data_IF_349538441063
#
_entry.id   IF_349538441063
#
_cell.length_a   1.000
_cell.length_b   1.000
_cell.length_c   1.000
_cell.angle_alpha   90.00
_cell.angle_beta   90.00
_cell.angle_gamma   90.00
#
_symmetry.space_group_name_H-M   'P 1'
#
loop_
_entity.id
_entity.type
_entity.pdbx_description
1 polymer ?
#
# COMPACT_ATOMS: atom_id res chain seq x y z
N UNK A 1 21.26 -46.39 11.00
CA UNK A 1 20.91 -45.65 12.11
C UNK A 1 20.31 -44.51 10.93
N UNK A 2 18.87 -44.63 11.84
CA UNK A 2 18.07 -43.48 11.16
C UNK A 2 17.95 -42.07 12.58
N UNK A 3 18.20 -41.10 11.99
CA UNK A 3 17.98 -40.15 12.82
C UNK A 3 16.81 -39.56 12.58
N UNK A 4 15.76 -39.88 13.77
CA UNK A 4 14.71 -39.59 14.17
C UNK A 4 14.70 -37.45 14.11
N UNK A 5 14.35 -36.91 13.08
CA UNK A 5 13.63 -35.62 13.17
C UNK A 5 12.28 -35.57 14.13
N UNK A 6 12.66 -35.34 15.26
CA UNK A 6 11.58 -34.58 15.98
C UNK A 6 10.97 -33.45 15.52
N UNK A 7 9.48 -33.87 15.30
CA UNK A 7 8.96 -32.07 15.10
C UNK A 7 8.53 -31.08 16.22
N UNK A 8 9.55 -29.94 15.47
CA UNK A 8 9.25 -28.83 16.51
C UNK A 8 8.37 -28.37 17.68
N UNK A 9 7.98 -28.06 18.53
CA UNK A 9 7.33 -28.25 19.60
C UNK A 9 6.17 -27.49 19.29
N UNK A 10 5.13 -27.70 19.45
CA UNK A 10 3.62 -27.26 19.24
C UNK A 10 3.25 -26.60 20.99
N UNK A 11 3.49 -25.39 20.05
CA UNK A 11 2.58 -24.75 21.60
C UNK A 11 1.35 -24.82 21.98
N UNK A 12 1.59 -25.72 22.61
CA UNK A 12 0.05 -26.38 23.47
C UNK A 12 0.10 -25.24 24.68
N UNK A 13 -0.81 -24.43 24.20
CA UNK A 13 -1.53 -23.66 25.32
C UNK A 13 -1.93 -22.37 25.24
N UNK A 14 -2.69 -22.00 24.16
CA UNK A 14 -3.24 -21.03 23.68
C UNK A 14 -4.69 -21.37 23.61
N UNK A 15 -5.32 -21.39 24.75
CA UNK A 15 -6.75 -20.89 24.98
C UNK A 15 -7.69 -22.21 23.76
N UNK A 16 -8.69 -22.76 24.80
CA UNK A 16 -10.36 -23.34 24.08
C UNK A 16 -10.85 -22.63 22.81
N UNK A 17 -10.35 -21.70 22.25
CA UNK A 17 -11.07 -20.82 21.35
C UNK A 17 -10.25 -20.69 20.28
N UNK A 18 -9.13 -21.47 20.17
CA UNK A 18 -8.42 -21.40 19.04
C UNK A 18 -7.92 -19.90 18.31
N UNK A 19 -7.20 -18.89 19.02
CA UNK A 19 -6.82 -17.51 18.52
C UNK A 19 -5.65 -17.79 18.04
N UNK A 20 -5.63 -17.91 16.31
CA UNK A 20 -4.26 -18.15 15.83
C UNK A 20 -3.97 -16.88 14.48
N UNK A 21 -2.55 -16.52 15.10
CA UNK A 21 -1.97 -15.68 13.88
C UNK A 21 -0.69 -16.23 13.49
N UNK A 22 -0.45 -16.84 12.40
CA UNK A 22 0.69 -17.11 11.73
C UNK A 22 1.52 -15.77 11.15
N UNK A 23 2.70 -15.57 11.45
CA UNK A 23 3.72 -15.23 10.54
C UNK A 23 4.32 -15.37 9.46
N UNK A 24 3.92 -15.46 8.57
CA UNK A 24 4.53 -16.01 7.20
C UNK A 24 5.94 -15.62 6.62
N UNK A 25 6.99 -16.89 7.15
CA UNK A 25 8.62 -17.20 7.13
C UNK A 25 9.09 -16.35 6.34
N UNK A 26 8.43 -16.47 5.43
CA UNK A 26 8.65 -15.75 3.80
C UNK A 26 9.41 -14.02 3.42
N UNK A 27 8.29 -13.85 4.85
CA UNK A 27 8.24 -12.23 4.78
C UNK A 27 9.50 -11.55 6.07
N UNK A 28 10.28 -11.40 5.12
CA UNK A 28 11.93 -11.26 6.16
C UNK A 28 12.38 -9.72 5.72
N UNK A 29 13.30 -9.09 5.96
CA UNK A 29 14.22 -8.17 5.67
C UNK A 29 14.94 -8.43 4.76
N UNK A 30 15.45 -9.70 3.81
CA UNK A 30 15.80 -9.89 3.26
C UNK A 30 15.36 -10.19 1.94
N UNK A 31 13.95 -10.29 2.08
CA UNK A 31 13.29 -10.87 0.74
C UNK A 31 12.23 -9.37 1.03
N UNK A 32 12.40 -8.14 1.42
CA UNK A 32 11.97 -6.98 1.13
C UNK A 32 12.96 -5.89 0.20
N UNK A 33 12.65 -5.78 -0.98
CA UNK A 33 13.44 -4.82 -1.85
C UNK A 33 13.34 -3.30 -1.00
N UNK A 34 14.63 -2.49 -0.85
CA UNK A 34 14.69 -1.44 -0.33
C UNK A 34 15.05 -0.25 -1.56
N UNK A 35 14.29 0.49 -1.20
CA UNK A 35 14.32 2.09 -2.22
C UNK A 35 13.78 3.29 -1.58
N UNK A 36 13.76 4.27 -1.97
CA UNK A 36 13.61 5.51 -1.33
C UNK A 36 12.26 5.87 -0.92
N UNK A 37 11.36 5.14 -1.87
CA UNK A 37 9.69 5.09 -1.16
C UNK A 37 9.24 4.64 0.32
N UNK A 38 10.63 3.83 0.33
CA UNK A 38 10.06 2.43 2.10
C UNK A 38 11.44 2.70 2.87
N UNK A 39 12.63 3.30 2.11
CA UNK A 39 13.57 2.76 3.43
C UNK A 39 13.60 3.49 4.91
N UNK A 40 12.62 4.36 4.84
CA UNK A 40 12.61 4.94 6.58
C UNK A 40 11.51 4.10 7.51
N UNK A 41 10.25 3.51 6.23
CA UNK A 41 9.62 2.23 6.97
C UNK A 41 10.42 1.20 7.41
N UNK A 42 11.26 0.34 6.03
CA UNK A 42 12.21 -0.73 6.51
C UNK A 42 12.61 -0.31 7.72
N UNK A 43 13.45 0.62 7.56
CA UNK A 43 14.24 1.13 8.93
C UNK A 43 13.56 1.07 10.58
N UNK A 44 12.66 1.86 10.55
CA UNK A 44 11.74 1.86 11.65
C UNK A 44 11.50 0.63 12.11
N UNK A 45 11.20 -0.58 11.23
CA UNK A 45 10.59 -1.77 11.37
C UNK A 45 11.42 -2.95 11.53
N UNK A 46 13.00 -2.42 11.02
CA UNK A 46 13.59 -3.14 11.90
C UNK A 46 14.09 -2.99 13.49
N UNK A 47 14.22 -1.43 13.67
CA UNK A 47 14.42 -1.28 15.11
C UNK A 47 13.38 -1.44 15.91
N UNK A 48 12.03 -1.55 15.66
CA UNK A 48 10.87 -2.55 16.41
C UNK A 48 11.06 -4.05 16.30
N UNK A 49 11.87 -4.67 15.66
CA UNK A 49 11.98 -5.54 15.32
C UNK A 49 13.18 -6.48 16.44
N UNK A 50 14.19 -5.98 16.01
CA UNK A 50 15.87 -5.98 17.38
C UNK A 50 15.00 -4.89 18.88
N UNK A 51 14.42 -4.36 18.95
CA UNK A 51 14.47 -3.83 20.24
C UNK A 51 12.28 -3.35 20.44
N UNK A 52 11.74 -4.17 20.51
CA UNK A 52 10.28 -4.23 20.50
C UNK A 52 10.31 -3.57 21.96
N UNK A 53 9.06 -2.57 21.93
CA UNK A 53 8.16 -1.98 22.99
C UNK A 53 9.50 -0.69 23.61
N UNK A 54 10.46 -0.59 23.29
CA UNK A 54 11.61 0.45 23.64
C UNK A 54 11.94 1.19 21.88
N UNK A 55 12.11 1.03 20.89
CA UNK A 55 12.24 1.69 20.06
C UNK A 55 10.80 2.79 19.64
N UNK A 56 9.57 2.44 18.86
CA UNK A 56 8.90 3.16 18.14
C UNK A 56 7.62 2.25 18.19
N UNK A 57 6.92 2.89 19.70
CA UNK A 57 5.62 2.30 20.04
C UNK A 57 4.19 2.99 20.26
N UNK A 58 3.24 3.09 19.70
CA UNK A 58 2.78 2.05 18.32
C UNK A 58 4.32 2.71 17.24
N UNK A 59 4.53 1.82 16.17
CA UNK A 59 4.76 2.01 15.06
C UNK A 59 3.13 1.40 13.57
N UNK A 60 3.27 2.99 13.18
CA UNK A 60 2.27 2.88 12.56
C UNK A 60 2.26 2.97 10.88
N UNK A 61 2.48 1.93 9.92
CA UNK A 61 2.49 2.09 9.02
C UNK A 61 1.42 2.32 7.90
N UNK A 62 1.63 3.36 6.48
CA UNK A 62 0.68 3.50 6.00
C UNK A 62 1.08 3.87 4.57
N UNK A 63 -0.08 3.97 3.80
CA UNK A 63 0.21 4.10 1.94
C UNK A 63 -0.47 3.00 1.43
N UNK A 64 -1.10 3.41 0.39
CA UNK A 64 -1.65 2.58 -0.57
C UNK A 64 -1.64 0.90 -0.76
N UNK A 65 -2.89 0.62 -1.39
CA UNK A 65 -3.49 -1.27 -1.26
C UNK A 65 -1.40 -1.88 -1.93
N UNK A 66 -1.31 -2.37 -1.63
CA UNK A 66 0.39 -3.54 -2.15
C UNK A 66 1.44 -2.77 -2.36
N UNK A 67 1.54 -2.03 -1.04
CA UNK A 67 3.07 -1.19 -0.89
C UNK A 67 3.69 -2.09 -0.39
N UNK A 68 3.54 -2.72 0.34
CA UNK A 68 4.27 -3.71 1.11
C UNK A 68 4.42 -3.54 2.54
N UNK A 69 3.26 -2.83 2.95
CA UNK A 69 2.75 -2.75 4.40
C UNK A 69 3.16 -4.37 5.54
N UNK A 70 2.24 -4.77 5.22
CA UNK A 70 2.04 -6.15 5.75
C UNK A 70 3.55 -6.95 5.73
N UNK A 71 4.40 -6.91 4.77
CA UNK A 71 5.60 -7.48 4.36
C UNK A 71 6.70 -7.12 5.61
N UNK A 72 6.30 -5.73 5.74
CA UNK A 72 7.19 -5.07 6.77
C UNK A 72 6.78 -5.12 8.18
N UNK A 73 5.66 -5.35 8.64
CA UNK A 73 5.03 -5.82 9.73
C UNK A 73 5.56 -6.90 9.92
N UNK A 74 4.84 -8.26 9.20
CA UNK A 74 5.74 -9.44 9.38
C UNK A 74 7.24 -9.27 9.37
N UNK A 75 7.65 -8.49 8.94
CA UNK A 75 9.66 -8.97 8.69
C UNK A 75 10.02 -8.93 9.98
N UNK A 76 9.39 -7.45 10.34
CA UNK A 76 10.07 -6.98 12.14
C UNK A 76 9.02 -8.09 12.97
N UNK A 77 8.14 -8.92 13.39
CA UNK A 77 7.37 -9.71 13.70
C UNK A 77 8.61 -11.08 13.70
N UNK A 78 8.75 -11.40 12.37
CA UNK A 78 9.95 -12.62 12.24
C UNK A 78 11.11 -12.32 13.07
N UNK A 79 11.71 -11.04 12.88
CA UNK A 79 12.77 -10.94 13.38
C UNK A 79 12.97 -10.95 15.03
N UNK A 80 12.31 -10.45 15.42
CA UNK A 80 11.84 -10.29 16.96
C UNK A 80 11.71 -11.75 17.06
N UNK A 81 10.64 -12.69 16.51
CA UNK A 81 10.72 -14.20 16.90
C UNK A 81 12.36 -14.57 16.89
N UNK A 82 12.81 -14.57 15.95
CA UNK A 82 14.35 -15.04 15.99
C UNK A 82 15.26 -14.45 16.72
N UNK A 83 15.27 -12.98 17.09
CA UNK A 83 16.19 -12.26 18.21
C UNK A 83 15.66 -13.41 19.72
N UNK A 84 14.14 -13.55 19.91
CA UNK A 84 13.77 -13.62 21.03
C UNK A 84 12.88 -14.94 20.49
N UNK A 85 13.45 -16.46 20.93
CA UNK A 85 11.97 -17.04 20.76
C UNK A 85 11.16 -17.21 21.43
N UNK A 86 11.42 -16.97 22.42
CA UNK A 86 9.80 -17.16 23.34
C UNK A 86 9.11 -16.18 23.86
N UNK A 87 9.59 -15.20 22.87
CA UNK A 87 8.18 -13.62 22.62
C UNK A 87 7.31 -14.77 21.85
N UNK A 88 6.28 -13.93 22.62
CA UNK A 88 4.73 -14.24 22.28
C UNK A 88 4.49 -13.12 20.97
N UNK A 89 4.64 -13.53 20.01
CA UNK A 89 4.41 -12.54 18.60
C UNK A 89 3.34 -13.28 17.91
N UNK A 90 1.98 -12.24 18.09
CA UNK A 90 0.84 -12.20 17.33
C UNK A 90 0.95 -11.63 16.12
N UNK A 91 -0.17 -11.85 14.56
CA UNK A 91 -0.20 -11.31 13.74
C UNK A 91 -1.96 -11.57 13.22
N UNK A 92 -2.20 -10.08 13.53
CA UNK A 92 -3.91 -10.49 12.83
C UNK A 92 -4.40 -10.08 11.81
N UNK A 93 -5.62 -9.96 10.91
CA UNK A 93 -6.11 -8.86 10.55
C UNK A 93 -7.20 -7.98 11.27
N UNK A 94 -7.08 -7.21 11.29
CA UNK A 94 -8.34 -6.13 12.67
C UNK A 94 -10.19 -6.62 12.47
N UNK A 95 -10.24 -7.23 10.99
CA UNK A 95 -11.31 -8.52 11.02
C UNK A 95 -11.37 -9.58 11.85
N UNK A 96 -9.91 -10.33 11.57
CA UNK A 96 -9.56 -11.21 12.46
C UNK A 96 -9.95 -10.99 14.04
N UNK A 97 -9.50 -9.64 14.46
CA UNK A 97 -9.42 -9.33 15.85
C UNK A 97 -11.00 -9.42 16.38
N UNK A 98 -12.07 -8.50 15.11
CA UNK A 98 -13.39 -8.40 15.65
C UNK A 98 -14.06 -9.92 15.27
N UNK A 99 -13.98 -10.82 14.48
CA UNK A 99 -14.36 -11.95 14.77
C UNK A 99 -14.12 -12.55 16.21
N UNK A 100 -12.67 -12.76 16.11
CA UNK A 100 -12.85 -13.32 17.49
C UNK A 100 -13.22 -12.94 18.99
N UNK A 101 -13.76 -11.20 19.00
CA UNK A 101 -14.10 -10.83 19.99
C UNK A 101 -15.85 -11.15 19.98
N UNK A 102 -16.02 -11.25 18.93
CA UNK A 102 -17.69 -11.64 18.60
C UNK A 102 -17.85 -12.89 19.17
N UNK A 103 -16.65 -13.95 18.62
CA UNK A 103 -17.08 -15.57 19.10
C UNK A 103 -16.76 -15.67 20.26
N UNK A 104 -16.20 -14.62 21.23
CA UNK A 104 -15.50 -14.94 22.77
C UNK A 104 -17.03 -13.97 23.02
N UNK A 105 -17.92 -12.80 22.81
CA UNK A 105 -18.73 -12.88 23.17
C UNK A 105 -20.01 -14.14 23.53
N UNK A 106 -20.22 -14.70 21.98
CA UNK A 106 -21.27 -15.67 22.27
C UNK A 106 -20.85 -16.99 22.97
N UNK A 107 -19.76 -17.19 23.42
CA UNK A 107 -19.05 -18.17 24.28
C UNK A 107 -19.03 -18.12 25.67
N UNK A 108 -19.17 -16.58 25.97
CA UNK A 108 -18.94 -16.13 27.51
C UNK A 108 -17.88 -16.30 27.59
N UNK A 109 -16.82 -16.42 26.68
CA UNK A 109 -15.42 -16.22 26.90
C UNK A 109 -14.26 -14.86 26.93
N UNK A 110 -15.15 -13.88 27.00
CA UNK A 110 -14.51 -12.77 26.56
C UNK A 110 -13.26 -12.51 27.90
N UNK A 111 -12.97 -12.85 28.44
CA UNK A 111 -12.69 -12.64 29.74
C UNK A 111 -10.89 -13.28 29.23
N UNK A 112 -11.11 -14.56 28.46
CA UNK A 112 -9.92 -15.26 28.23
C UNK A 112 -9.71 -14.28 26.59
N UNK A 113 -10.37 -14.34 26.35
CA UNK A 113 -9.90 -13.32 24.83
C UNK A 113 -8.87 -12.07 25.53
N UNK A 114 -9.79 -11.04 26.36
CA UNK A 114 -8.87 -10.06 27.31
C UNK A 114 -7.34 -10.48 27.45
N UNK A 115 -7.45 -11.59 28.47
CA UNK A 115 -6.08 -12.40 28.80
C UNK A 115 -5.40 -12.66 27.79
N UNK A 116 -5.59 -13.26 26.51
CA UNK A 116 -4.83 -13.53 25.65
C UNK A 116 -4.27 -12.43 24.64
N UNK A 117 -5.26 -11.74 24.25
CA UNK A 117 -4.60 -10.11 23.57
C UNK A 117 -3.26 -9.50 24.34
N UNK A 118 -3.97 -9.50 25.59
CA UNK A 118 -3.30 -8.52 26.32
C UNK A 118 -1.41 -9.37 26.94
N UNK A 119 -1.74 -10.68 26.77
CA UNK A 119 -0.78 -11.12 27.03
C UNK A 119 0.76 -11.11 26.19
N UNK A 120 0.47 -10.38 25.17
CA UNK A 120 1.20 -10.73 24.02
C UNK A 120 2.78 -9.77 24.25
N UNK A 121 3.73 -10.38 23.65
CA UNK A 121 5.27 -9.47 23.95
C UNK A 121 4.39 -8.55 22.12
N UNK A 122 4.20 -9.14 21.16
CA UNK A 122 4.20 -8.21 20.20
C UNK A 122 2.34 -8.45 20.05
N UNK A 123 1.90 -7.62 18.98
CA UNK A 123 0.47 -7.58 18.51
C UNK A 123 1.05 -6.43 17.46
N UNK A 124 0.39 -7.59 16.17
CA UNK A 124 0.54 -6.67 14.37
C UNK A 124 -0.75 -6.83 13.97
N UNK A 125 -1.05 -5.89 13.57
CA UNK A 125 -2.70 -5.36 13.55
C UNK A 125 -2.93 -5.12 12.22
N UNK A 126 -3.22 -5.68 11.60
CA UNK A 126 -3.16 -5.26 9.64
C UNK A 126 -4.57 -4.87 9.09
N UNK A 127 -4.30 -3.63 8.50
CA UNK A 127 -5.76 -3.37 8.30
C UNK A 127 -6.64 -2.13 8.79
N UNK A 128 -6.08 -1.63 10.13
CA UNK A 128 -7.16 -0.89 10.94
C UNK A 128 -8.39 -0.55 10.48
N UNK A 129 -8.13 0.22 9.49
CA UNK A 129 -9.48 0.84 8.45
C UNK A 129 -10.84 -0.04 8.63
N UNK A 130 -10.56 -0.95 8.51
CA UNK A 130 -12.17 -2.26 9.18
C UNK A 130 -12.51 -2.24 10.43
N UNK A 131 -11.37 -1.54 11.50
CA UNK A 131 -12.82 -1.42 12.54
C UNK A 131 -13.45 -0.08 12.54
N UNK A 132 -13.77 0.78 11.16
CA UNK A 132 -14.62 1.54 11.00
C UNK A 132 -16.17 1.03 11.51
N UNK A 133 -17.11 2.28 11.84
CA UNK A 133 -17.91 1.85 12.07
C UNK A 133 -18.73 0.49 13.32
N UNK A 134 -17.27 -0.24 13.83
CA UNK A 134 -17.49 -0.97 14.74
C UNK A 134 -16.89 -0.63 16.13
N UNK A 135 -17.95 0.09 16.77
CA UNK A 135 -18.18 0.88 18.37
C UNK A 135 -17.32 -0.42 19.39
N UNK A 136 -18.05 -1.12 19.18
CA UNK A 136 -18.37 -2.05 20.81
C UNK A 136 -16.40 -2.84 20.09
N UNK A 137 -16.11 -2.99 18.91
CA UNK A 137 -14.75 -3.88 18.76
C UNK A 137 -13.52 -2.54 18.89
N UNK A 138 -13.90 -1.04 18.40
CA UNK A 138 -12.71 -0.19 18.46
C UNK A 138 -12.36 -0.03 20.21
N UNK A 139 -13.86 -0.36 20.94
CA UNK A 139 -13.37 0.25 22.39
C UNK A 139 -12.78 -1.01 23.19
N UNK A 140 -12.97 -2.21 22.89
CA UNK A 140 -12.15 -3.71 23.42
C UNK A 140 -10.99 -3.21 23.05
N UNK A 141 -10.53 -2.96 21.60
CA UNK A 141 -9.39 -3.04 20.94
C UNK A 141 -8.71 -1.73 21.64
N UNK A 142 -8.95 -0.58 21.91
CA UNK A 142 -8.50 0.61 23.15
C UNK A 142 -7.95 -0.28 23.96
N UNK A 143 -8.87 -0.56 25.00
CA UNK A 143 -8.51 -0.56 26.00
C UNK A 143 -7.32 -2.03 26.23
N UNK A 144 -7.20 -2.74 25.01
CA UNK A 144 -5.87 -4.37 24.81
C UNK A 144 -4.66 -3.15 24.54
N UNK A 145 -4.77 -2.53 23.71
CA UNK A 145 -3.73 -1.28 22.80
C UNK A 145 -3.13 -0.55 23.96
N UNK A 146 -3.86 -0.24 25.04
CA UNK A 146 -3.55 0.78 25.87
C UNK A 146 -2.56 -0.23 26.74
N UNK A 147 -3.28 -1.01 27.24
CA UNK A 147 -2.68 -2.07 28.18
C UNK A 147 -1.31 -2.78 27.50
N UNK A 148 -1.25 -2.59 26.24
CA UNK A 148 0.17 -3.23 25.60
C UNK A 148 1.08 -1.95 25.69
N UNK A 149 0.86 -1.02 25.70
CA UNK A 149 1.41 0.56 25.60
C UNK A 149 2.12 0.29 26.93
N UNK A 150 1.47 0.10 27.70
CA UNK A 150 1.76 0.98 29.60
C UNK A 150 2.31 -0.60 30.06
N UNK A 151 2.51 -1.16 29.68
CA UNK A 151 3.75 -2.73 29.50
C UNK A 151 4.72 -3.27 28.67
N UNK A 152 5.33 -2.12 27.86
CA UNK A 152 5.88 -1.81 27.12
C UNK A 152 6.16 -3.12 26.17
N UNK A 153 5.00 -3.15 25.87
CA UNK A 153 4.63 -4.53 24.84
C UNK A 153 4.83 -4.07 23.09
N UNK A 154 5.52 -4.22 22.21
CA UNK A 154 4.93 -3.61 20.79
C UNK A 154 3.86 -3.64 20.12
N UNK A 155 3.27 -2.77 19.91
CA UNK A 155 2.19 -2.75 19.01
C UNK A 155 2.47 -2.48 17.07
N UNK A 156 2.30 -3.17 16.06
CA UNK A 156 2.71 -2.42 14.82
C UNK A 156 0.79 -2.51 14.34
N UNK A 157 1.19 -1.28 13.73
CA UNK A 157 -0.35 -0.87 12.85
C UNK A 157 -0.06 -0.87 11.40
N UNK A 158 -0.82 -1.31 10.62
CA UNK A 158 -1.14 -0.91 9.19
C UNK A 158 -1.79 -0.47 8.89
N UNK A 159 -2.24 0.82 7.94
CA UNK A 159 -3.51 1.09 7.18
C UNK A 159 -3.51 1.59 5.50
N UNK A 160 -4.81 1.82 5.21
CA UNK A 160 -4.42 2.23 3.59
C UNK A 160 -4.06 3.58 3.35
N UNK A 161 -4.17 4.50 4.76
CA UNK A 161 -4.22 6.06 5.05
C UNK A 161 -3.94 6.90 6.05
N UNK A 162 -3.81 7.47 6.37
CA UNK A 162 -3.26 8.26 7.04
C UNK A 162 -4.01 8.16 8.44
N UNK A 163 -3.46 8.05 9.50
CA UNK A 163 -4.48 8.23 11.40
C UNK A 163 -5.79 9.19 11.21
N UNK A 164 -5.76 10.23 10.89
CA UNK A 164 -6.65 11.39 10.82
C UNK A 164 -7.62 11.07 9.45
N UNK A 165 -7.34 10.39 8.51
CA UNK A 165 -7.86 10.39 7.38
C UNK A 165 -9.02 9.47 7.31
N UNK A 166 -8.98 8.08 8.49
CA UNK A 166 -9.37 7.37 8.88
C UNK A 166 -11.28 7.68 9.38
N UNK A 167 -12.05 7.42 8.20
CA UNK A 167 -13.39 7.88 8.92
C UNK A 167 -13.86 6.82 9.59
N UNK A 168 -14.62 7.17 10.75
CA UNK A 168 -16.03 6.39 11.39
C UNK A 168 -14.61 5.34 12.58
N UNK A 169 -13.17 5.80 13.08
CA UNK A 169 -12.49 5.11 14.31
C UNK A 169 -12.70 6.78 15.08
N UNK A 170 -12.88 6.48 16.23
CA UNK A 170 -12.92 7.11 17.30
C UNK A 170 -11.55 7.78 17.57
N UNK A 171 -11.12 9.15 17.93
CA UNK A 171 -11.03 10.23 18.01
C UNK A 171 -9.80 9.47 19.02
N UNK A 172 -9.75 9.13 20.59
CA UNK A 172 -8.93 8.72 21.14
C UNK A 172 -8.41 7.27 20.48
N UNK A 173 -8.42 6.41 19.43
CA UNK A 173 -7.84 5.99 18.75
C UNK A 173 -6.68 6.03 17.92
N UNK A 174 -7.02 7.59 16.91
CA UNK A 174 -6.64 8.17 15.79
C UNK A 174 -5.51 8.99 17.11
N UNK A 175 -5.77 9.52 17.39
CA UNK A 175 -4.40 9.65 18.81
C UNK A 175 -3.87 9.15 19.53
N UNK A 176 -4.09 7.90 20.03
CA UNK A 176 -3.14 6.82 20.46
C UNK A 176 -2.06 6.17 19.12
N UNK A 177 -2.89 5.99 18.28
CA UNK A 177 -1.80 5.57 16.69
C UNK A 177 -1.10 6.53 16.23
N UNK A 178 -0.88 7.99 16.89
CA UNK A 178 -0.41 8.93 16.30
C UNK A 178 0.85 9.39 17.31
N UNK A 179 0.64 8.60 18.65
CA UNK A 179 1.70 9.00 20.03
C UNK A 179 3.19 8.09 19.71
N UNK A 180 3.04 7.57 18.84
CA UNK A 180 4.51 6.23 18.48
C UNK A 180 5.02 7.13 16.90
N UNK A 181 5.30 6.27 16.00
CA UNK A 181 6.16 6.97 14.82
C UNK A 181 5.00 6.22 13.99
N UNK A 182 4.88 7.18 13.11
CA UNK A 182 4.02 7.21 11.73
C UNK A 182 4.46 7.47 10.15
N UNK A 183 5.01 6.03 9.64
CA UNK A 183 5.65 6.29 8.47
C UNK A 183 4.34 6.13 7.36
N UNK A 184 4.80 6.90 6.29
CA UNK A 184 3.97 6.94 5.04
C UNK A 184 5.23 6.04 4.38
N UNK A 185 4.61 4.74 3.23
CA UNK A 185 4.80 4.03 2.34
C UNK A 185 4.72 4.14 0.85
N UNK A 186 5.50 4.84 0.40
CA UNK A 186 5.01 5.52 -1.47
C UNK A 186 5.12 4.26 -2.37
N UNK A 187 4.48 5.05 -3.42
CA UNK A 187 4.50 3.79 -4.40
C UNK A 187 6.52 3.44 -5.04
N UNK A 188 7.17 2.56 -5.27
CA UNK A 188 8.17 2.18 -5.49
C UNK A 188 8.37 3.11 -7.13
N UNK A 189 9.40 3.48 -7.19
CA UNK A 189 10.27 4.24 -8.02
C UNK A 189 10.65 3.07 -9.52
N UNK A 190 10.81 3.59 -10.51
CA UNK A 190 10.83 2.80 -11.78
C UNK A 190 12.31 1.96 -10.89
N UNK A 191 13.39 1.83 -10.62
CA UNK A 191 14.63 1.02 -9.86
C UNK A 191 14.17 0.08 -9.18
N UNK A 192 13.39 0.82 -8.23
CA UNK A 192 12.66 -0.24 -6.81
C UNK A 192 11.95 -0.96 -7.78
N UNK A 193 11.18 -1.10 -8.37
CA UNK A 193 10.15 -1.56 -9.56
C UNK A 193 11.06 -2.99 -10.00
N UNK A 194 11.93 -2.59 -10.95
CA UNK A 194 13.01 -3.42 -11.72
C UNK A 194 13.39 -4.38 -10.61
N UNK A 195 14.35 -3.96 -9.77
CA UNK A 195 14.38 -4.75 -8.27
C UNK A 195 13.79 -5.97 -7.79
N UNK A 196 12.38 -5.48 -7.62
CA UNK A 196 11.29 -6.01 -7.26
C UNK A 196 10.76 -7.39 -8.12
N UNK A 197 10.79 -6.96 -9.19
CA UNK A 197 10.82 -7.99 -10.48
C UNK A 197 11.73 -9.13 -10.22
N UNK A 198 12.75 -8.85 -10.39
CA UNK A 198 13.88 -9.49 -10.47
C UNK A 198 14.05 -10.63 -8.96
N UNK A 199 13.67 -10.01 -7.92
CA UNK A 199 13.88 -10.34 -7.10
C UNK A 199 13.01 -11.99 -6.59
N UNK A 200 11.45 -11.44 -7.09
CA UNK A 200 10.62 -12.07 -7.28
C UNK A 200 10.69 -13.42 -8.40
N UNK A 201 11.20 -12.72 -9.47
CA UNK A 201 11.41 -13.77 -9.93
C UNK A 201 12.31 -14.89 -9.95
N UNK A 202 13.45 -14.05 -9.41
CA UNK A 202 15.03 -15.05 -8.74
C UNK A 202 14.26 -16.61 -7.53
N UNK A 203 12.79 -15.74 -6.90
CA UNK A 203 12.58 -16.53 -5.98
C UNK A 203 11.69 -17.61 -6.45
N UNK A 204 11.37 -17.58 -7.44
CA UNK A 204 10.48 -18.46 -8.53
C UNK A 204 11.40 -19.23 -9.63
N UNK A 205 12.64 -19.41 -9.58
CA UNK A 205 13.60 -19.99 -10.46
C UNK A 205 13.72 -19.47 -11.40
N UNK A 206 13.11 -18.30 -12.29
CA UNK A 206 13.00 -17.68 -13.32
C UNK A 206 13.78 -16.84 -13.87
N UNK A 207 14.93 -16.72 -14.65
CA UNK A 207 15.16 -15.34 -15.24
C UNK A 207 14.74 -14.75 -16.16
N UNK A 208 14.78 -13.53 -15.31
CA UNK A 208 13.86 -12.68 -15.89
C UNK A 208 14.41 -11.46 -16.72
N UNK A 209 14.33 -11.33 -18.27
CA UNK A 209 15.38 -10.91 -18.99
C UNK A 209 15.15 -9.37 -18.94
N UNK A 210 16.63 -8.69 -19.15
CA UNK A 210 16.57 -6.68 -18.30
C UNK A 210 15.23 -6.01 -19.23
N UNK A 211 15.45 -5.99 -20.68
CA UNK A 211 14.21 -5.35 -21.02
C UNK A 211 13.04 -6.04 -21.21
N UNK A 212 12.51 -7.26 -20.91
CA UNK A 212 11.31 -7.65 -19.72
C UNK A 212 10.73 -6.97 -18.70
N UNK A 213 12.23 -6.82 -17.87
CA UNK A 213 12.03 -6.05 -16.36
C UNK A 213 11.82 -4.78 -16.41
N UNK A 214 12.25 -3.98 -17.60
CA UNK A 214 12.21 -2.30 -17.66
C UNK A 214 10.97 -2.28 -18.33
N UNK A 215 10.37 -3.43 -19.33
CA UNK A 215 9.16 -3.09 -20.02
C UNK A 215 7.62 -3.24 -19.05
N UNK A 216 7.73 -4.09 -18.37
CA UNK A 216 7.03 -4.41 -17.07
C UNK A 216 6.95 -3.35 -16.25
N UNK A 217 8.34 -2.98 -15.61
CA UNK A 217 7.99 -1.77 -14.13
C UNK A 217 7.74 -0.41 -14.84
N UNK A 218 8.19 -0.15 -16.10
CA UNK A 218 7.00 1.42 -16.84
C UNK A 218 5.66 0.82 -16.68
N UNK A 219 5.42 0.16 -17.25
CA UNK A 219 3.97 -0.20 -17.49
C UNK A 219 3.09 -0.12 -16.40
N UNK A 220 3.34 -0.76 -15.15
CA UNK A 220 3.21 -1.21 -14.22
C UNK A 220 3.72 -0.01 -12.92
N UNK A 221 3.12 0.33 -12.60
CA UNK A 221 3.44 1.83 -11.61
C UNK A 221 2.77 1.50 -10.37
N UNK A 222 1.47 1.34 -10.35
CA UNK A 222 0.23 1.27 -9.24
C UNK A 222 1.35 1.36 -7.74
N UNK A 223 1.45 -0.47 -7.78
CA UNK A 223 1.45 -0.96 -6.62
C UNK A 223 2.58 -2.28 -7.16
N UNK A 224 2.91 -2.96 -6.07
CA UNK A 224 4.28 -4.44 -5.47
C UNK A 224 2.98 -5.37 -6.34
N UNK A 225 2.00 -5.51 -5.99
CA UNK A 225 1.00 -6.46 -6.06
C UNK A 225 0.48 -6.84 -7.28
N UNK A 226 0.55 -6.01 -8.32
CA UNK A 226 0.11 -5.33 -9.84
C UNK A 226 1.37 -6.25 -10.36
N UNK A 227 2.65 -5.56 -9.85
CA UNK A 227 3.96 -5.89 -10.51
C UNK A 227 4.12 -7.60 -10.59
N UNK A 228 3.78 -7.72 -9.18
CA UNK A 228 3.60 -9.77 -8.72
C UNK A 228 2.69 -10.46 -9.44
N UNK A 229 1.40 -9.73 -10.00
CA UNK A 229 0.49 -10.55 -11.13
C UNK A 229 0.71 -10.30 -12.38
N UNK A 230 1.42 -9.14 -12.77
CA UNK A 230 2.36 -9.33 -14.12
C UNK A 230 2.98 -10.26 -14.20
N UNK A 231 4.07 -10.56 -13.26
CA UNK A 231 5.17 -11.40 -13.32
C UNK A 231 4.58 -12.66 -13.48
N UNK A 232 3.63 -13.38 -12.55
CA UNK A 232 2.84 -14.58 -12.51
C UNK A 232 2.01 -14.85 -14.30
N UNK A 233 1.71 -13.67 -14.51
CA UNK A 233 1.05 -14.12 -15.86
C UNK A 233 2.02 -14.59 -17.19
N UNK A 234 3.09 -13.67 -17.08
CA UNK A 234 4.08 -13.81 -18.03
C UNK A 234 4.93 -15.65 -17.46
N UNK A 235 5.18 -15.60 -16.38
CA UNK A 235 5.51 -16.87 -16.35
C UNK A 235 4.81 -17.97 -17.00
N UNK A 236 3.51 -17.39 -16.44
CA UNK A 236 2.19 -18.90 -16.73
C UNK A 236 2.35 -18.87 -18.17
N UNK A 237 2.26 -17.77 -19.12
CA UNK A 237 2.25 -18.17 -20.54
C UNK A 237 3.52 -18.00 -20.86
N UNK A 238 4.62 -18.05 -20.60
CA UNK A 238 5.82 -18.95 -20.82
C UNK A 238 5.68 -20.24 -20.41
N UNK A 239 5.47 -20.94 -19.28
CA UNK A 239 5.59 -22.11 -19.42
C UNK A 239 4.17 -23.20 -20.37
N UNK A 240 3.13 -22.34 -20.35
CA UNK A 240 2.26 -22.72 -20.94
C UNK A 240 2.29 -22.93 -22.80
N UNK A 241 3.01 -22.02 -22.92
CA UNK A 241 3.51 -21.98 -24.62
C UNK A 241 4.94 -22.65 -24.58
N UNK A 242 5.50 -22.88 -23.67
CA UNK A 242 6.99 -23.20 -24.09
C UNK A 242 7.87 -22.63 -24.43
N UNK A 243 7.28 -20.70 -24.93
CA UNK A 243 8.06 -20.16 -25.15
C UNK A 243 9.28 -18.92 -24.33
N UNK A 244 10.35 -18.76 -24.27
CA UNK A 244 11.23 -17.90 -24.08
C UNK A 244 10.91 -16.77 -23.34
N UNK A 245 10.53 -16.30 -21.96
CA UNK A 245 10.49 -15.06 -21.64
C UNK A 245 11.14 -14.14 -22.37
N UNK A 246 10.49 -12.99 -23.45
CA UNK A 246 10.80 -11.94 -24.19
C UNK A 246 9.95 -10.58 -23.77
N UNK A 247 10.06 -9.51 -24.16
CA UNK A 247 9.02 -8.64 -24.73
C UNK A 247 7.95 -8.70 -25.26
N UNK A 248 8.24 -9.48 -25.82
CA UNK A 248 6.83 -9.49 -27.02
C UNK A 248 5.77 -10.68 -26.65
N UNK A 249 5.92 -11.78 -25.53
CA UNK A 249 5.45 -12.87 -24.81
C UNK A 249 5.51 -12.25 -23.54
N UNK A 250 5.41 -10.54 -22.93
CA UNK A 250 5.46 -9.93 -21.85
C UNK A 250 4.28 -9.14 -22.32
N UNK A 251 4.59 -8.64 -23.44
CA UNK A 251 3.41 -7.86 -23.91
C UNK A 251 1.82 -8.52 -24.59
N UNK A 252 2.21 -9.68 -24.93
CA UNK A 252 0.96 -10.39 -25.47
C UNK A 252 0.00 -11.33 -24.14
N UNK A 253 1.22 -11.37 -23.22
CA UNK A 253 0.38 -11.54 -21.78
C UNK A 253 -0.06 -10.99 -20.43
N UNK A 254 0.17 -9.67 -20.71
CA UNK A 254 -0.73 -8.40 -20.20
C UNK A 254 -1.11 -7.92 -20.85
N UNK A 255 -1.64 -8.17 -21.64
CA UNK A 255 -2.19 -7.11 -23.40
C UNK A 255 -3.70 -6.70 -22.97
N UNK A 256 -4.58 -7.87 -21.81
CA UNK A 256 -5.75 -7.21 -21.38
C UNK A 256 -5.87 -5.95 -20.42
N UNK A 257 -4.48 -5.85 -19.23
CA UNK A 257 -3.91 -4.71 -18.41
C UNK A 257 -3.65 -3.98 -18.87
N UNK A 258 -2.64 -3.95 -20.01
CA UNK A 258 -2.30 -3.08 -20.84
C UNK A 258 -3.94 -2.09 -21.77
N UNK A 259 -4.57 -2.98 -22.35
CA UNK A 259 -5.73 -2.59 -22.75
C UNK A 259 -6.69 -1.68 -21.67
N UNK A 260 -6.83 -2.19 -20.58
CA UNK A 260 -7.66 -1.69 -19.31
C UNK A 260 -6.99 -0.64 -18.73
N UNK A 261 -6.11 -0.29 -18.75
CA UNK A 261 -5.20 0.85 -18.47
C UNK A 261 -5.07 1.83 -19.21
N UNK A 262 -5.22 1.92 -20.41
CA UNK A 262 -4.83 2.87 -21.53
C UNK A 262 -7.13 3.05 -21.69
N UNK A 263 -7.43 2.63 -21.43
CA UNK A 263 -9.23 2.69 -20.78
C UNK A 263 -9.67 3.60 -19.87
N UNK A 264 -9.03 3.05 -18.85
CA UNK A 264 -9.09 4.47 -17.85
C UNK A 264 -8.64 5.47 -17.96
N UNK A 265 -7.25 5.87 -19.13
CA UNK A 265 -6.71 7.24 -19.20
C UNK A 265 -7.05 7.84 -20.41
N UNK A 266 -8.90 7.79 -20.39
CA UNK A 266 -9.49 9.10 -21.88
C UNK A 266 -9.65 10.51 -21.35
N UNK A 267 -9.59 10.87 -22.02
CA UNK A 267 -9.81 12.59 -21.46
C UNK A 267 -11.03 12.85 -20.85
N UNK A 268 -12.02 11.93 -20.96
CA UNK A 268 -13.33 12.34 -20.26
C UNK A 268 -13.30 11.99 -18.67
N UNK A 269 -12.31 10.78 -18.44
CA UNK A 269 -11.94 10.71 -17.18
C UNK A 269 -11.16 11.38 -16.26
N UNK A 270 -10.08 11.97 -16.74
CA UNK A 270 -9.55 13.23 -16.75
C UNK A 270 -10.10 13.97 -16.12
N UNK A 271 -10.56 15.04 -16.96
CA UNK A 271 -11.86 15.69 -16.70
C UNK A 271 -12.61 15.54 -15.53
N UNK A 272 -13.76 14.45 -15.29
CA UNK A 272 -14.20 14.11 -14.36
C UNK A 272 -13.56 13.83 -13.20
N UNK A 273 -12.30 13.00 -13.01
CA UNK A 273 -11.41 13.02 -11.77
C UNK A 273 -10.91 14.11 -11.37
N UNK A 274 -10.45 15.29 -12.15
CA UNK A 274 -10.00 16.84 -11.80
C UNK A 274 -11.14 17.35 -11.09
N UNK A 275 -12.42 17.58 -11.99
CA UNK A 275 -13.76 17.84 -11.27
C UNK A 275 -14.22 17.82 -10.35
N UNK A 276 -14.05 16.80 -9.87
CA UNK A 276 -14.32 16.00 -8.67
C UNK A 276 -13.35 16.04 -7.45
N UNK A 277 -11.84 15.99 -7.57
CA UNK A 277 -10.66 16.49 -6.85
C UNK A 277 -10.76 18.05 -6.11
N UNK A 278 -11.25 19.01 -7.42
CA UNK A 278 -11.83 20.02 -6.75
C UNK A 278 -12.84 20.87 -6.93
N UNK A 279 -13.85 19.89 -6.57
CA UNK A 279 -15.43 20.15 -6.40
C UNK A 279 -16.02 21.00 -6.88
N UNK A 280 -15.68 20.71 -8.41
CA UNK A 280 -16.31 21.67 -9.61
C UNK A 280 -16.72 21.07 -10.33
N UNK A 281 -17.50 21.33 -11.41
CA UNK A 281 -18.55 20.65 -12.35
C UNK A 281 -17.43 20.99 -14.05
N UNK A 282 -17.75 19.38 -14.78
CA UNK A 282 -16.94 18.96 -15.63
C UNK A 282 -17.10 20.20 -16.49
N UNK A 283 -18.56 21.21 -16.42
CA UNK A 283 -18.41 22.70 -17.53
C UNK A 283 -17.73 23.24 -17.28
N UNK A 284 -17.39 23.91 -16.12
CA UNK A 284 -16.11 24.86 -15.93
C UNK A 284 -15.08 24.73 -16.18
N UNK A 285 -14.53 23.16 -16.41
CA UNK A 285 -13.42 22.67 -17.31
C UNK A 285 -13.26 23.24 -18.51
N UNK A 286 -14.53 23.23 -19.52
CA UNK A 286 -14.60 24.01 -20.83
C UNK A 286 -14.77 25.39 -20.71
N UNK A 287 -15.49 25.86 -19.84
CA UNK A 287 -16.23 27.34 -19.89
C UNK A 287 -14.80 28.45 -20.42
N UNK A 288 -15.29 29.54 -20.93
CA UNK A 288 -14.27 30.64 -21.26
C UNK A 288 -13.84 31.64 -19.58
N UNK A 289 -14.34 31.18 -18.80
CA UNK A 289 -13.91 31.65 -17.47
C UNK A 289 -12.30 31.78 -17.02
N UNK A 290 -11.69 32.22 -16.52
CA UNK A 290 -10.62 32.75 -16.33
C UNK A 290 -10.00 33.12 -14.49
N UNK A 291 -11.05 32.76 -13.86
CA UNK A 291 -10.27 32.95 -12.72
C UNK A 291 -9.77 31.48 -11.93
N UNK A 292 -9.09 31.86 -10.95
CA UNK A 292 -7.49 31.24 -10.41
C UNK A 292 -8.61 29.91 -10.44
N UNK A 293 -9.33 30.10 -9.64
CA UNK A 293 -10.01 28.78 -8.91
C UNK A 293 -10.52 27.74 -10.18
N UNK A 294 -10.77 27.96 -11.40
CA UNK A 294 -11.05 27.24 -12.66
C UNK A 294 -9.46 27.12 -13.62
N UNK A 295 -9.36 27.93 -13.89
CA UNK A 295 -7.73 28.15 -14.80
C UNK A 295 -7.17 27.35 -14.30
N UNK A 296 -6.57 27.07 -12.83
CA UNK A 296 -5.24 26.15 -12.24
C UNK A 296 -5.73 24.70 -12.13
N UNK A 297 -7.42 24.06 -11.71
CA UNK A 297 -7.87 22.59 -12.28
C UNK A 297 -7.26 22.36 -13.80
N UNK A 298 -8.10 23.28 -14.31
CA UNK A 298 -8.01 23.33 -16.03
C UNK A 298 -6.27 23.20 -16.64
N UNK A 299 -5.96 23.55 -15.99
CA UNK A 299 -3.95 23.40 -16.30
C UNK A 299 -3.28 22.57 -16.35
N UNK A 300 -3.92 21.74 -14.74
CA UNK A 300 -3.62 20.28 -14.36
C UNK A 300 -4.02 19.77 -14.93
N UNK A 301 -5.31 19.37 -15.50
CA UNK A 301 -6.29 19.06 -16.10
C UNK A 301 -5.51 18.26 -18.00
N UNK A 302 -5.03 19.83 -18.90
CA UNK A 302 -4.41 19.58 -19.67
C UNK A 302 -2.98 19.03 -19.96
N UNK A 303 -2.62 19.08 -18.90
CA UNK A 303 -0.60 18.86 -18.22
C UNK A 303 -1.15 17.15 -18.40
N UNK A 304 -1.90 16.92 -17.22
CA UNK A 304 -2.67 15.22 -17.24
C UNK A 304 -2.70 14.73 -18.74
N UNK A 305 -3.63 15.06 -18.98
CA UNK A 305 -4.18 14.58 -20.62
C UNK A 305 -3.05 14.12 -21.34
N UNK A 306 -1.68 15.57 -21.69
CA UNK A 306 -0.62 15.39 -22.51
C UNK A 306 0.27 14.47 -21.71
N UNK A 307 0.02 14.16 -20.65
CA UNK A 307 1.45 13.17 -19.96
C UNK A 307 0.87 11.82 -20.27
N UNK A 308 -0.06 11.70 -19.82
CA UNK A 308 -1.33 10.77 -19.80
C UNK A 308 -2.21 9.91 -20.82
N UNK A 309 -1.85 10.14 -22.08
CA UNK A 309 -2.42 9.95 -23.25
C UNK A 309 -2.12 10.12 -24.59
N UNK A 310 -2.35 9.44 -25.31
CA UNK A 310 -1.31 9.75 -26.70
C UNK A 310 -2.21 11.00 -27.66
N UNK A 311 -2.81 11.85 -27.13
CA UNK A 311 -3.58 12.90 -27.47
C UNK A 311 -2.60 14.02 -27.99
N UNK A 312 -2.89 14.51 -29.45
CA UNK A 312 -2.11 15.27 -29.58
C UNK A 312 -2.51 17.08 -28.97
N UNK A 313 -1.69 18.18 -29.30
CA UNK A 313 -1.83 19.24 -28.45
C UNK A 313 -3.41 19.96 -28.92
N UNK A 314 -3.87 20.08 -30.24
CA UNK A 314 -5.00 20.42 -30.84
C UNK A 314 -6.28 19.39 -30.10
N UNK A 315 -5.91 18.03 -29.82
CA UNK A 315 -7.37 16.91 -29.61
C UNK A 315 -7.63 17.72 -28.54
N UNK A 316 -6.03 17.67 -27.46
CA UNK A 316 -6.73 17.98 -25.94
C UNK A 316 -7.60 19.40 -25.89
N UNK A 317 -7.25 20.15 -26.81
CA UNK A 317 -7.96 21.76 -26.82
C UNK A 317 -9.32 21.69 -27.27
N UNK A 318 -9.06 21.21 -28.03
CA UNK A 318 -10.67 20.70 -28.56
C UNK A 318 -11.64 20.46 -27.44
N UNK A 319 -11.32 19.18 -26.73
CA UNK A 319 -11.68 18.52 -25.93
C UNK A 319 -11.90 19.74 -24.21
N UNK A 320 -11.32 20.76 -24.23
CA UNK A 320 -11.58 21.34 -23.37
C UNK A 320 -11.75 22.86 -23.59
N UNK A 321 -12.88 22.80 -24.38
CA UNK A 321 -13.95 23.54 -25.31
C UNK A 321 -13.56 24.46 -26.44
N UNK A 322 -12.63 23.88 -27.16
CA UNK A 322 -12.41 24.39 -28.51
C UNK A 322 -10.87 25.24 -28.13
N UNK A 323 -10.00 25.35 -27.52
CA UNK A 323 -8.76 26.09 -26.93
C UNK A 323 -7.94 25.69 -28.21
N UNK A 324 -6.96 26.51 -28.15
CA UNK A 324 -6.01 26.40 -28.87
C UNK A 324 -4.44 25.73 -28.45
N UNK A 325 -3.97 25.10 -29.71
CA UNK A 325 -2.91 24.07 -28.78
C UNK A 325 -2.12 24.85 -28.24
N UNK A 326 -1.56 26.21 -28.62
CA UNK A 326 -0.62 27.14 -27.52
C UNK A 326 -1.09 27.40 -26.23
N UNK A 327 -2.44 27.30 -26.08
CA UNK A 327 -3.29 27.26 -24.52
C UNK A 327 -2.57 26.38 -23.83
N UNK A 328 -2.38 24.87 -23.94
CA UNK A 328 -2.57 23.40 -24.02
C UNK A 328 -0.43 23.18 -23.64
N UNK A 329 -0.13 23.60 -24.60
CA UNK A 329 1.91 23.71 -24.56
C UNK A 329 1.94 25.06 -22.98
N UNK A 330 1.02 25.85 -23.33
CA UNK A 330 1.30 26.76 -22.12
C UNK A 330 0.87 26.55 -20.84
N UNK A 331 0.27 25.91 -20.87
CA UNK A 331 -0.69 25.45 -19.60
C UNK A 331 0.46 24.15 -19.04
N UNK A 332 0.80 23.13 -19.87
CA UNK A 332 2.27 21.73 -19.64
C UNK A 332 3.09 23.02 -18.79
N UNK A 333 3.80 23.45 -19.64
CA UNK A 333 5.07 24.30 -19.31
C UNK A 333 4.92 24.98 -17.40
N UNK A 334 3.63 25.44 -17.75
CA UNK A 334 3.56 26.52 -15.71
C UNK A 334 2.84 25.72 -15.71
N UNK A 335 2.02 24.21 -15.48
CA UNK A 335 2.13 23.44 -14.49
C UNK A 335 4.04 22.84 -14.07
N UNK A 336 4.48 22.23 -15.44
CA UNK A 336 6.17 21.62 -14.82
C UNK A 336 6.73 22.47 -13.87
N UNK A 337 6.41 24.14 -14.22
CA UNK A 337 7.16 25.30 -13.57
C UNK A 337 6.64 24.87 -11.71
N UNK A 338 5.53 25.09 -11.85
CA UNK A 338 4.67 24.87 -10.88
C UNK A 338 4.72 23.85 -9.51
N UNK A 339 4.67 22.54 -10.56
CA UNK A 339 4.88 21.42 -9.46
C UNK A 339 7.01 21.31 -8.90
N UNK A 340 7.39 22.25 -9.18
CA UNK A 340 8.91 22.22 -8.74
C UNK A 340 9.02 23.32 -7.62
N UNK A 341 7.88 24.33 -8.13
CA UNK A 341 7.79 26.02 -6.80
C UNK A 341 6.54 26.05 -6.05
N UNK A 342 5.74 24.86 -6.12
CA UNK A 342 4.57 25.42 -5.26
C UNK A 342 3.98 24.02 -4.59
N UNK A 343 4.58 23.65 -3.37
CA UNK A 343 4.27 22.13 -2.83
C UNK A 343 2.91 22.34 -2.90
N UNK A 344 1.64 23.13 -2.61
CA UNK A 344 0.28 22.60 -2.87
C UNK A 344 -0.58 22.01 -4.23
N UNK A 345 0.28 22.76 -5.42
CA UNK A 345 0.12 22.67 -6.76
C UNK A 345 0.72 21.18 -7.04
N UNK A 346 2.16 20.24 -6.30
CA UNK A 346 2.81 19.50 -6.58
C UNK A 346 2.38 18.40 -5.88
N UNK A 347 1.76 18.46 -5.09
CA UNK A 347 0.72 17.56 -4.00
C UNK A 347 -0.66 17.44 -5.10
N UNK A 348 -1.10 18.38 -5.35
CA UNK A 348 -2.64 17.83 -5.91
C UNK A 348 -2.30 17.31 -7.20
N UNK A 349 -1.01 17.48 -8.06
CA UNK A 349 -0.97 16.80 -9.30
C UNK A 349 -0.31 15.36 -8.82
N UNK A 350 0.50 15.05 -8.38
CA UNK A 350 0.62 13.80 -7.80
C UNK A 350 -0.43 13.29 -7.46
N UNK A 351 -1.29 13.71 -6.78
CA UNK A 351 -2.60 13.27 -5.79
C UNK A 351 -3.34 12.77 -6.98
N UNK A 352 -3.76 13.53 -8.66
CA UNK A 352 -4.39 13.05 -8.87
C UNK A 352 -3.69 12.60 -10.55
N UNK A 353 -2.32 12.60 -10.11
CA UNK A 353 -1.73 11.60 -11.15
C UNK A 353 -2.23 10.19 -10.96
N UNK A 354 -2.00 10.05 -9.75
CA UNK A 354 -2.41 8.81 -8.77
C UNK A 354 -3.46 7.98 -8.93
N UNK A 355 -4.49 9.12 -8.79
CA UNK A 355 -5.76 8.45 -9.14
C UNK A 355 -6.10 8.12 -10.41
N UNK A 356 -5.80 8.84 -11.17
CA UNK A 356 -5.63 8.56 -12.80
C UNK A 356 -4.56 6.98 -13.40
N UNK A 357 -4.75 6.47 -12.57
CA UNK A 357 -3.48 5.19 -12.75
C UNK A 357 -2.17 5.40 -13.29
N UNK A 358 -1.61 6.26 -12.71
CA UNK A 358 0.06 6.86 -12.87
C UNK A 358 0.77 6.32 -11.96
#
# INVERSE_FOLDING_TARGET
VTADQQPAARNKGLGALGFEGRLNPAFTFETHVEGKSNQLARAAASQVGENPGQAYNPLFLYGGVGLGKTHLMQAAGNLTRQLRPEAKVLYVHSERFVADMVKALQHNAINEFKRFYRSLDALLIDDIQFFSGKEHSQEEFFHTFNTLLEGQRQVVITSDRFPREISGVQERLISRFGSGLTVPIDPPELETRMAILKNKAQQKGVGLPEDVCFFVAKQIRSNVRELEGALHRIIASANFTGRNINTGLAREALRDLLVFQERQVTIQNIQKVVAEYFKMRISDLHSKRRNRQITRPRQIAMALAKELTTMSLPEIGDAFGGRDHTTVLHAQRKIAELVKTDPKISEDYQNLHRLLGG
#
